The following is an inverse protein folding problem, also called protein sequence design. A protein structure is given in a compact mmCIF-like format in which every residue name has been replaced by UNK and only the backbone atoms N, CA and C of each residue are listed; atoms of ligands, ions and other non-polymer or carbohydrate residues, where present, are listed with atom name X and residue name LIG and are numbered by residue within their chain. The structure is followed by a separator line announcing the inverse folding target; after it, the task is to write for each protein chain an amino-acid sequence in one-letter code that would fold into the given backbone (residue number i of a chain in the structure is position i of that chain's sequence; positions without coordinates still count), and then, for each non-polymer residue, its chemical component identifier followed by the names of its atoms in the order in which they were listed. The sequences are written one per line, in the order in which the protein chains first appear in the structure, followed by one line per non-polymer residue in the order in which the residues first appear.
data_IF_402725654854
#
_entry.id   IF_402725654854
#
_cell.length_a   1.000
_cell.length_b   1.000
_cell.length_c   1.000
_cell.angle_alpha   90.00
_cell.angle_beta   90.00
_cell.angle_gamma   90.00
#
_symmetry.space_group_name_H-M   'P 1'
#
loop_
_entity.id
_entity.type
_entity.pdbx_description
1 polymer ?
#
# COMPACT_ATOMS: atom_id res chain seq x y z
N UNK A 1 -4.64 0.34 12.30
CA UNK A 1 -3.64 0.92 11.19
C UNK A 1 -4.39 0.92 10.03
N UNK A 2 -3.87 2.56 9.39
CA UNK A 2 -4.39 2.99 8.23
C UNK A 2 -3.92 1.62 7.07
N UNK A 3 -2.77 1.30 7.33
CA UNK A 3 -2.91 0.07 6.13
C UNK A 3 -3.55 -1.03 6.21
N UNK A 4 -4.12 -1.19 7.22
CA UNK A 4 -4.88 -2.31 7.37
C UNK A 4 -6.26 -2.69 6.99
N UNK A 5 -6.73 -0.93 7.20
CA UNK A 5 -7.76 -0.78 6.43
C UNK A 5 -7.94 -0.44 5.32
N UNK A 6 -6.90 0.33 5.23
CA UNK A 6 -6.95 0.30 2.91
C UNK A 6 -7.08 -0.69 2.31
N UNK A 7 -6.32 -2.06 3.11
CA UNK A 7 -6.34 -3.45 2.73
C UNK A 7 -7.73 -3.65 2.78
N UNK A 8 -8.17 -4.03 3.83
CA UNK A 8 -9.47 -4.48 3.78
C UNK A 8 -10.18 -4.13 3.24
N UNK A 9 -10.43 -2.60 2.95
CA UNK A 9 -11.55 -2.26 2.13
C UNK A 9 -11.40 -2.18 0.52
N UNK A 10 -9.77 -2.56 -0.11
CA UNK A 10 -9.81 -3.02 -1.09
C UNK A 10 -10.35 -4.68 -1.36
N UNK A 11 -9.99 -5.68 -0.86
CA UNK A 11 -10.56 -6.57 -0.62
C UNK A 11 -11.95 -6.70 -0.12
N UNK A 12 -12.89 -5.86 0.12
CA UNK A 12 -13.92 -5.95 0.22
C UNK A 12 -14.61 -5.77 -1.23
N UNK A 13 -13.91 -4.89 -2.00
CA UNK A 13 -14.37 -4.28 -3.35
C UNK A 13 -13.81 -5.17 -4.68
N UNK A 14 -13.38 -6.26 -4.36
CA UNK A 14 -12.67 -7.04 -5.04
C UNK A 14 -11.62 -6.41 -5.91
N UNK A 15 -10.50 -5.66 -5.14
CA UNK A 15 -9.64 -5.14 -5.96
C UNK A 15 -8.64 -5.65 -5.91
N UNK A 16 -7.74 -5.27 -6.49
CA UNK A 16 -6.25 -6.07 -7.31
C UNK A 16 -5.21 -5.58 -6.80
N UNK A 17 -4.80 -4.29 -6.68
CA UNK A 17 -4.03 -3.75 -6.44
C UNK A 17 -3.99 -2.36 -5.47
N UNK A 18 -3.41 -1.88 -4.74
CA UNK A 18 -3.17 -0.93 -3.45
C UNK A 18 -2.12 -0.32 -4.17
N UNK A 19 -1.97 1.31 -4.80
CA UNK A 19 -0.88 1.95 -4.75
C UNK A 19 -0.73 3.02 -3.65
N UNK A 20 0.36 3.02 -3.15
CA UNK A 20 0.95 4.01 -2.35
C UNK A 20 1.93 5.07 -2.60
N UNK A 21 1.94 5.95 -2.19
CA UNK A 21 2.84 6.86 -3.03
C UNK A 21 3.34 7.84 -1.61
N UNK A 22 4.44 8.33 -0.89
CA UNK A 22 4.74 8.91 0.55
C UNK A 22 4.01 10.64 -0.08
N UNK A 23 3.39 11.10 0.94
CA UNK A 23 2.49 12.28 1.13
C UNK A 23 1.71 12.50 -0.09
N UNK A 24 1.10 11.35 -0.16
CA UNK A 24 -0.05 11.51 -1.35
C UNK A 24 -0.99 10.94 -0.82
N UNK A 25 -2.50 11.12 -1.93
CA UNK A 25 -3.49 10.27 -1.41
C UNK A 25 -3.36 8.82 -2.14
N UNK A 26 -3.63 7.65 -1.24
CA UNK A 26 -3.95 6.45 -1.98
C UNK A 26 -4.47 5.78 -3.08
N UNK A 27 -4.25 4.69 -3.49
CA UNK A 27 -5.54 4.39 -4.91
C UNK A 27 -5.34 3.05 -4.86
N UNK A 28 -6.94 2.82 -5.46
CA UNK A 28 -6.95 1.16 -5.72
C UNK A 28 -6.95 1.37 -7.70
N UNK A 29 -7.05 -0.01 -7.37
CA UNK A 29 -7.34 -0.61 -8.95
C UNK A 29 -8.25 -1.69 -8.81
N UNK A 30 -9.44 -1.25 -9.14
CA UNK A 30 -10.64 -2.27 -9.17
C UNK A 30 -11.35 -2.22 -10.31
N UNK A 31 -11.42 -3.44 -10.73
CA UNK A 31 -11.80 -3.56 -11.99
C UNK A 31 -11.23 -3.14 -13.55
N UNK A 32 -10.17 -3.21 -13.09
CA UNK A 32 -9.34 -2.14 -14.35
C UNK A 32 -9.16 -0.66 -13.73
N UNK A 33 -9.97 -0.37 -13.25
CA UNK A 33 -10.30 1.60 -13.15
C UNK A 33 -9.79 1.63 -11.39
N UNK A 34 -8.64 2.75 -11.63
CA UNK A 34 -7.85 3.50 -10.72
C UNK A 34 -8.70 4.54 -10.02
N UNK A 35 -9.17 4.20 -8.45
CA UNK A 35 -10.26 5.03 -7.70
C UNK A 35 -8.95 5.57 -6.20
N UNK A 36 -9.27 6.60 -5.81
CA UNK A 36 -9.13 7.35 -4.86
C UNK A 36 -9.52 6.04 -3.64
N UNK A 37 -8.51 5.38 -2.71
CA UNK A 37 -8.62 4.74 -1.59
C UNK A 37 -9.47 6.05 -0.87
N UNK A 38 -8.95 6.98 -0.38
CA UNK A 38 -8.89 7.89 0.94
C UNK A 38 -8.74 9.96 0.01
N UNK A 39 -9.50 9.95 0.87
CA UNK A 39 -9.45 11.82 0.51
C UNK A 39 -8.35 12.33 1.42
N UNK A 40 -7.55 11.76 1.93
CA UNK A 40 -6.23 12.24 3.06
C UNK A 40 -5.08 11.65 2.21
N UNK A 41 -4.02 12.04 2.25
CA UNK A 41 -2.73 11.58 2.09
C UNK A 41 -2.11 11.12 3.05
N UNK A 42 -1.35 9.78 2.44
CA UNK A 42 -0.48 9.34 3.47
C UNK A 42 0.57 9.23 3.74
N UNK A 43 0.72 9.92 4.91
CA UNK A 43 2.03 10.62 5.34
C UNK A 43 3.14 9.50 5.13
N UNK A 44 4.40 10.28 4.59
CA UNK A 44 5.47 8.97 4.42
C UNK A 44 6.14 8.69 5.81
N UNK A 45 5.65 9.39 6.28
CA UNK A 45 6.60 9.05 7.96
C UNK A 45 5.66 7.41 8.44
N UNK A 46 4.38 8.05 8.67
CA UNK A 46 3.42 7.15 8.85
C UNK A 46 3.15 5.79 7.88
N UNK A 47 3.51 5.53 6.74
CA UNK A 47 3.61 4.59 5.67
C UNK A 47 4.99 4.06 6.13
N UNK A 48 6.10 4.59 6.32
CA UNK A 48 7.01 3.85 6.51
C UNK A 48 7.11 2.86 8.43
N UNK A 49 6.15 3.59 8.74
CA UNK A 49 5.50 2.62 10.38
C UNK A 49 5.00 1.42 10.32
N UNK A 50 3.87 1.58 9.66
CA UNK A 50 2.89 0.76 8.96
C UNK A 50 3.36 -0.48 7.94
N UNK A 51 4.48 -0.02 7.08
CA UNK A 51 5.13 -1.27 6.01
C UNK A 51 6.17 -1.63 7.17
N UNK A 52 6.78 -1.43 7.91
CA UNK A 52 7.72 -1.89 9.03
C UNK A 52 7.09 -2.96 9.96
N UNK A 53 6.05 -2.40 10.38
CA UNK A 53 5.40 -3.79 11.17
C UNK A 53 4.32 -4.62 10.51
N UNK A 54 4.19 -4.24 8.74
CA UNK A 54 3.25 -5.49 8.23
C UNK A 54 4.63 -6.27 7.41
N UNK A 55 5.92 -5.68 7.10
CA UNK A 55 6.55 -6.31 5.81
C UNK A 55 7.36 -6.85 6.58
N UNK A 56 7.98 -6.09 8.02
CA UNK A 56 9.05 -6.21 8.77
C UNK A 56 10.68 -5.60 8.11
N UNK A 57 11.53 -5.52 9.06
CA UNK A 57 12.38 -4.78 8.64
C UNK A 57 13.39 -5.16 7.68
N UNK A 58 13.53 -6.31 6.89
CA UNK A 58 14.18 -6.59 5.61
C UNK A 58 13.60 -5.88 4.33
N UNK A 59 12.35 -5.80 4.55
CA UNK A 59 11.34 -5.05 3.37
C UNK A 59 11.70 -3.77 3.14
N UNK A 60 11.47 -3.06 4.33
CA UNK A 60 11.91 -1.40 4.88
C UNK A 60 13.40 -0.83 4.30
N UNK A 61 14.58 -2.20 4.11
CA UNK A 61 15.91 -1.87 4.00
C UNK A 61 15.78 -1.29 3.00
N UNK A 62 15.10 -2.64 1.68
CA UNK A 62 14.83 -2.40 0.62
C UNK A 62 14.32 -1.46 0.28
N UNK A 63 13.05 -0.95 0.64
CA UNK A 63 12.36 0.33 0.45
C UNK A 63 13.26 1.64 0.77
N UNK A 64 13.59 1.48 1.64
CA UNK A 64 14.48 3.02 1.87
C UNK A 64 15.20 3.29 0.95
N UNK A 65 16.29 1.65 0.06
CA UNK A 65 17.31 1.59 -0.43
C UNK A 65 17.10 2.34 -2.36
N UNK A 66 15.94 1.48 -2.64
CA UNK A 66 15.50 1.27 -3.82
C UNK A 66 13.58 2.45 -3.99
N UNK A 67 13.52 2.85 -3.05
CA UNK A 67 12.78 4.48 -3.08
C UNK A 67 10.95 3.71 -3.69
N UNK A 68 11.31 2.73 -3.83
CA UNK A 68 9.93 1.48 -4.28
C UNK A 68 10.05 0.10 -3.80
N UNK A 69 8.46 -0.46 -3.76
CA UNK A 69 8.23 -1.31 -3.45
C UNK A 69 7.23 -2.51 -4.41
N UNK A 70 7.55 -3.63 -4.70
CA UNK A 70 6.11 -3.85 -5.39
C UNK A 70 6.21 -4.88 -4.89
N UNK A 71 4.96 -5.64 -4.36
CA UNK A 71 4.77 -7.08 -3.42
C UNK A 71 3.61 -7.58 -3.51
N UNK A 72 2.90 -8.77 -3.35
CA UNK A 72 2.27 -9.74 -3.61
C UNK A 72 1.95 -9.31 -1.38
N UNK A 73 1.11 -9.40 -1.50
CA UNK A 73 0.16 -9.82 0.13
C UNK A 73 -0.93 -10.60 0.20
N UNK A 74 -0.95 -11.17 1.43
CA UNK A 74 -2.76 -12.12 1.50
C UNK A 74 -2.99 -11.37 2.40
N UNK A 75 -3.81 -10.84 2.45
CA UNK A 75 -4.71 -10.52 3.96
C UNK A 75 -5.74 -11.74 4.81
N UNK A 76 -5.10 -12.19 6.07
CA UNK A 76 -5.65 -13.01 6.54
C UNK A 76 -5.69 -14.37 5.55
N UNK A 77 -4.96 -14.85 4.74
CA UNK A 77 -5.27 -15.54 4.16
C UNK A 77 -6.20 -16.14 3.13
N UNK A 78 -6.74 -15.33 2.88
CA UNK A 78 -8.62 -15.32 2.06
C UNK A 78 -7.78 -14.90 0.93
N UNK A 79 -7.73 -13.71 0.79
CA UNK A 79 -7.34 -12.57 -0.60
C UNK A 79 -6.00 -11.84 -0.67
N UNK A 80 -5.31 -12.01 -2.13
CA UNK A 80 -4.36 -11.24 -2.61
C UNK A 80 -4.40 -10.45 -3.43
N UNK A 81 -3.65 -9.46 -3.02
CA UNK A 81 -3.34 -8.60 -4.31
C UNK A 81 -1.80 -7.81 -3.81
N UNK A 82 -1.98 -7.11 -4.90
CA UNK A 82 -0.67 -6.41 -5.26
C UNK A 82 -0.30 -4.89 -4.48
N UNK A 83 0.70 -4.60 -4.31
CA UNK A 83 1.23 -3.47 -3.51
C UNK A 83 1.95 -2.37 -4.10
N UNK A 84 1.63 -1.06 -4.91
CA UNK A 84 2.94 -0.64 -5.60
C UNK A 84 3.38 0.59 -4.77
N UNK A 85 4.56 0.38 -4.01
CA UNK A 85 4.61 1.67 -3.08
C UNK A 85 6.10 2.83 -3.52
N UNK A 86 5.67 3.65 -3.43
CA UNK A 86 6.76 4.68 -3.48
C UNK A 86 6.93 5.96 -2.60
N UNK A 87 8.63 5.89 -2.40
CA UNK A 87 8.55 6.85 -1.25
C UNK A 87 8.10 8.15 -2.04
N UNK A 88 7.96 8.41 -3.01
CA UNK A 88 7.75 10.48 -3.60
C UNK A 88 7.41 9.82 -4.96
N UNK A 89 6.98 11.23 -5.64
CA UNK A 89 6.06 11.53 -7.14
C UNK A 89 7.40 11.36 -8.12
N UNK A 90 8.55 11.58 -7.54
CA UNK A 90 9.59 12.24 -8.39
C UNK A 90 10.79 10.86 -8.77
#
# INVERSE_FOLDING_TARGET
MKLKNLMTELVKRNGSDLHLTGDSVPFFRVQGQILPASSEEYLTKDLFLDLEELLGPSKIQIFKEEKELDCSYGLDGIARFRMNIFLDRG
#
